data_IF_236071912888
#
_entry.id   IF_236071912888
#
_cell.length_a   1.000
_cell.length_b   1.000
_cell.length_c   1.000
_cell.angle_alpha   90.00
_cell.angle_beta   90.00
_cell.angle_gamma   90.00
#
_symmetry.space_group_name_H-M   'P 1'
#
loop_
_entity.id
_entity.type
_entity.pdbx_description
1 polymer ?
#
# COMPACT_ATOMS: atom_id res chain seq x y z
N UNK A 1 -19.87 -1.87 -8.05
CA UNK A 1 -19.32 -3.14 -6.69
C UNK A 1 -17.99 -3.25 -6.81
N UNK A 2 -17.56 -2.73 -5.44
CA UNK A 2 -15.71 -3.27 -6.00
C UNK A 2 -15.97 -4.93 -6.18
N UNK A 3 -14.62 -5.22 -6.30
CA UNK A 3 -14.61 -6.74 -6.32
C UNK A 3 -14.21 -6.81 -5.14
N UNK A 4 -14.67 -7.75 -4.48
CA UNK A 4 -13.92 -8.29 -3.03
C UNK A 4 -12.42 -9.10 -2.98
N UNK A 5 -12.60 -9.65 -4.25
CA UNK A 5 -11.28 -10.73 -4.42
C UNK A 5 -10.43 -9.62 -4.33
N UNK A 6 -9.17 -10.16 -3.46
CA UNK A 6 -7.52 -9.48 -3.82
C UNK A 6 -7.14 -9.32 -4.59
N UNK A 7 -6.57 -8.15 -5.65
CA UNK A 7 -5.74 -8.37 -6.71
C UNK A 7 -4.11 -8.60 -6.26
N UNK A 8 -3.73 -9.34 -7.24
CA UNK A 8 -2.22 -9.92 -7.38
C UNK A 8 -1.72 -10.13 -7.94
N UNK A 9 -0.55 -10.12 -7.77
CA UNK A 9 0.83 -10.02 -9.16
C UNK A 9 1.88 -11.34 -9.18
N UNK A 10 1.91 -11.84 -10.16
CA UNK A 10 2.97 -12.85 -9.87
C UNK A 10 4.56 -11.81 -10.37
N UNK A 11 4.33 -10.75 -10.28
CA UNK A 11 5.70 -10.07 -10.64
C UNK A 11 5.96 -9.08 -9.69
N UNK A 12 5.43 -9.49 -8.05
CA UNK A 12 5.77 -8.65 -7.09
C UNK A 12 6.76 -7.97 -7.07
N UNK A 13 8.04 -8.35 -7.37
CA UNK A 13 9.65 -8.31 -7.21
C UNK A 13 9.31 -7.01 -7.95
N UNK A 14 8.52 -6.45 -9.30
CA UNK A 14 8.53 -5.17 -10.11
C UNK A 14 7.41 -4.28 -9.64
N UNK A 15 6.78 -4.39 -8.27
CA UNK A 15 5.99 -3.49 -7.79
C UNK A 15 6.60 -1.77 -7.99
N UNK A 16 7.74 -2.14 -6.82
CA UNK A 16 9.00 -1.40 -5.98
C UNK A 16 8.93 -0.18 -7.69
N UNK A 17 9.92 -0.94 -7.91
CA UNK A 17 10.02 -0.32 -9.51
C UNK A 17 8.44 0.66 -10.31
N UNK A 18 7.21 0.25 -10.40
CA UNK A 18 6.73 0.91 -10.95
C UNK A 18 6.39 1.85 -10.02
N UNK A 19 6.08 2.02 -8.50
CA UNK A 19 5.87 2.78 -8.01
C UNK A 19 6.66 3.59 -7.91
N UNK A 20 7.90 3.49 -7.71
CA UNK A 20 9.40 4.68 -8.26
C UNK A 20 9.01 5.21 -9.42
N UNK A 21 8.32 4.57 -10.83
CA UNK A 21 8.47 5.29 -12.06
C UNK A 21 7.03 6.46 -11.78
N UNK A 22 5.55 6.15 -11.07
CA UNK A 22 5.23 6.65 -10.79
C UNK A 22 5.06 8.13 -10.10
N UNK A 23 6.25 7.80 -9.15
CA UNK A 23 6.54 8.95 -8.57
C UNK A 23 7.36 10.32 -9.70
N UNK A 24 7.80 9.63 -10.10
CA UNK A 24 8.95 10.43 -11.16
C UNK A 24 8.75 10.50 -12.28
N UNK A 25 7.80 10.58 -13.06
CA UNK A 25 6.84 10.92 -14.17
C UNK A 25 5.60 11.23 -14.07
N UNK A 26 5.10 11.98 -15.09
CA UNK A 26 3.88 12.72 -14.87
C UNK A 26 2.40 11.95 -15.09
N UNK A 27 1.60 12.24 -15.00
CA UNK A 27 0.50 11.65 -14.36
C UNK A 27 -0.06 11.12 -16.06
N UNK A 28 -0.42 10.06 -16.37
CA UNK A 28 -0.92 9.59 -17.76
C UNK A 28 -2.31 10.32 -17.52
N UNK A 29 -3.24 10.09 -19.11
CA UNK A 29 -4.78 10.08 -18.86
C UNK A 29 -5.30 8.95 -18.85
N UNK A 30 -5.15 7.52 -18.78
CA UNK A 30 -4.59 6.23 -18.62
C UNK A 30 -3.37 5.77 -18.12
N UNK A 31 -3.78 4.68 -17.13
CA UNK A 31 -3.00 3.56 -16.83
C UNK A 31 -3.19 2.55 -17.38
N UNK A 32 -2.83 1.95 -18.41
CA UNK A 32 -3.34 0.84 -19.50
C UNK A 32 -1.76 0.15 -19.89
N UNK A 33 -2.01 -0.68 -20.53
CA UNK A 33 -0.89 -1.75 -20.55
C UNK A 33 0.21 -0.96 -21.77
N UNK A 34 -0.81 -0.07 -22.23
CA UNK A 34 0.48 0.85 -23.51
C UNK A 34 1.29 2.09 -22.37
N UNK A 35 0.30 2.33 -21.65
CA UNK A 35 1.59 3.42 -20.85
C UNK A 35 2.34 2.07 -19.57
N UNK A 36 1.83 1.32 -19.15
CA UNK A 36 3.03 0.00 -18.48
C UNK A 36 3.79 -0.26 -19.65
N UNK A 37 3.60 -0.39 -20.41
CA UNK A 37 4.49 -0.63 -21.27
C UNK A 37 5.88 0.49 -21.69
N UNK A 38 5.50 1.76 -22.02
CA UNK A 38 6.45 3.17 -22.14
C UNK A 38 7.14 3.03 -20.62
N UNK A 39 6.61 2.64 -19.95
CA UNK A 39 7.42 2.92 -18.69
C UNK A 39 8.78 1.69 -18.02
N UNK A 40 8.61 0.78 -19.45
CA UNK A 40 9.80 -0.11 -19.29
C UNK A 40 9.26 -1.37 -18.83
N UNK A 41 8.10 -1.87 -18.59
CA UNK A 41 7.37 -2.72 -17.94
C UNK A 41 6.76 -4.01 -19.33
N UNK A 42 7.41 -4.25 -20.25
CA UNK A 42 6.73 -4.89 -21.14
C UNK A 42 6.73 -6.74 -20.70
N UNK A 43 6.84 -7.15 -19.87
CA UNK A 43 7.33 -8.71 -19.25
C UNK A 43 5.37 -8.69 -19.48
N UNK A 44 5.35 -10.14 -19.87
CA UNK A 44 3.91 -11.21 -20.13
C UNK A 44 2.96 -10.43 -18.53
N UNK A 45 3.66 -10.61 -17.55
CA UNK A 45 3.00 -11.11 -16.15
C UNK A 45 2.65 -9.13 -15.83
N UNK A 46 3.50 -8.33 -16.24
CA UNK A 46 3.60 -6.73 -15.60
C UNK A 46 2.05 -6.51 -15.79
N UNK A 47 1.59 -6.75 -16.65
CA UNK A 47 -0.23 -6.06 -16.67
C UNK A 47 -0.68 -6.60 -15.14
N UNK A 48 -0.80 -7.52 -14.62
CA UNK A 48 -1.53 -7.89 -13.44
C UNK A 48 -1.27 -6.57 -12.35
N UNK A 49 -0.22 -6.11 -12.63
CA UNK A 49 0.08 -4.58 -11.67
C UNK A 49 -1.08 -3.80 -12.05
N UNK A 50 -1.72 -3.79 -13.06
CA UNK A 50 -2.46 -2.86 -13.08
C UNK A 50 -3.58 -2.82 -12.19
N UNK A 51 -4.09 -4.06 -11.63
CA UNK A 51 -4.97 -4.51 -11.39
C UNK A 51 -4.95 -4.34 -9.71
N UNK A 52 -3.44 -4.38 -9.49
CA UNK A 52 -3.41 -3.71 -8.07
C UNK A 52 -3.70 -2.47 -7.82
N UNK A 53 -3.01 -1.91 -8.65
CA UNK A 53 -3.59 0.03 -8.92
C UNK A 53 -5.02 0.04 -8.42
N UNK A 54 -5.55 -0.42 -9.34
CA UNK A 54 -6.64 -0.13 -9.11
C UNK A 54 -7.42 -0.78 -7.79
N UNK A 55 -6.97 -1.55 -7.61
CA UNK A 55 -7.00 -1.96 -6.26
C UNK A 55 -7.20 -0.82 -4.55
N UNK A 56 -5.90 -0.98 -5.19
CA UNK A 56 -5.47 0.23 -3.77
C UNK A 56 -6.26 1.74 -4.46
N UNK A 57 -6.74 1.78 -5.13
CA UNK A 57 -7.67 2.93 -5.41
C UNK A 57 -6.88 4.38 -6.07
N UNK A 58 -5.66 4.00 -6.23
CA UNK A 58 -4.16 4.90 -7.37
C UNK A 58 -4.71 5.39 -8.64
N UNK A 59 -5.86 4.04 -9.37
CA UNK A 59 -6.54 4.50 -10.13
C UNK A 59 -8.15 3.75 -10.34
N UNK A 60 -8.89 4.24 -10.93
CA UNK A 60 -10.83 4.13 -10.98
C UNK A 60 -10.94 2.85 -11.86
N UNK A 61 -12.30 2.31 -12.32
CA UNK A 61 -12.45 1.29 -13.10
C UNK A 61 -12.09 1.44 -14.44
N UNK A 62 -11.55 2.57 -14.57
CA UNK A 62 -11.49 2.91 -16.31
C UNK A 62 -9.81 3.18 -16.41
N UNK A 63 -9.40 2.55 -15.51
CA UNK A 63 -7.41 3.26 -15.23
C UNK A 63 -6.94 4.36 -15.18
N UNK A 64 -8.19 5.16 -14.78
CA UNK A 64 -7.26 6.46 -15.02
C UNK A 64 -7.31 6.86 -13.48
N UNK A 65 -5.81 7.78 -13.46
CA UNK A 65 -5.63 7.96 -11.75
C UNK A 65 -6.36 8.90 -11.26
N UNK A 66 -6.20 8.29 -10.06
CA UNK A 66 -7.38 9.19 -9.09
C UNK A 66 -6.29 10.28 -8.26
N UNK A 67 -7.19 10.47 -7.30
CA UNK A 67 -6.61 11.81 -6.59
C UNK A 67 -5.59 11.21 -5.26
N UNK A 68 -5.96 9.88 -5.41
CA UNK A 68 -4.61 9.13 -4.90
C UNK A 68 -3.13 9.00 -5.57
N UNK A 69 -3.24 9.02 -6.40
CA UNK A 69 -2.48 8.92 -7.76
C UNK A 69 -1.43 10.17 -7.47
N UNK A 70 -2.26 11.15 -7.56
CA UNK A 70 -1.81 12.75 -7.64
C UNK A 70 -0.63 13.00 -6.08
N UNK A 71 -1.52 12.67 -5.06
CA UNK A 71 -1.06 12.62 -3.51
C UNK A 71 0.53 11.63 -3.39
N UNK A 72 0.13 10.59 -4.15
CA UNK A 72 1.01 9.47 -3.61
C UNK A 72 2.80 10.13 -4.19
N UNK A 73 2.51 11.49 -5.41
CA UNK A 73 3.90 11.30 -6.22
C UNK A 73 4.64 12.34 -5.24
N UNK A 74 4.12 12.91 -3.98
CA UNK A 74 4.12 14.07 -3.36
C UNK A 74 5.27 13.47 -2.34
N UNK A 75 5.92 14.14 -0.94
CA UNK A 75 6.53 14.04 0.28
C UNK A 75 6.24 13.02 0.63
N UNK A 76 4.48 12.87 0.74
CA UNK A 76 4.43 12.13 1.58
C UNK A 76 3.77 10.68 1.08
N UNK A 77 4.74 10.34 0.15
CA UNK A 77 4.51 8.89 -0.89
C UNK A 77 3.99 7.60 0.03
N UNK A 78 5.20 7.74 1.53
CA UNK A 78 4.47 6.20 2.08
C UNK A 78 3.72 6.49 2.83
N UNK A 79 3.14 7.41 3.43
CA UNK A 79 1.79 7.29 3.94
C UNK A 79 0.92 7.59 3.49
N UNK A 80 1.17 7.71 2.27
CA UNK A 80 -0.23 7.28 0.75
C UNK A 80 -0.28 6.14 0.87
N UNK A 81 0.46 6.02 0.85
CA UNK A 81 0.25 4.92 -0.30
C UNK A 81 -0.35 3.62 1.20
N UNK A 82 0.28 3.78 2.40
CA UNK A 82 -0.27 3.09 3.35
C UNK A 82 -1.93 3.44 3.18
N UNK A 83 -2.68 4.54 3.50
CA UNK A 83 -4.08 4.48 3.57
C UNK A 83 -4.43 3.69 2.38
N UNK A 84 -3.86 3.78 1.32
CA UNK A 84 -4.34 3.61 0.00
C UNK A 84 -4.50 1.92 0.09
N UNK A 85 -3.36 1.35 0.44
CA UNK A 85 -3.64 -0.19 1.30
C UNK A 85 -4.94 -0.49 2.45
N UNK A 86 -4.66 0.37 2.71
CA UNK A 86 -5.87 0.31 4.06
C UNK A 86 -7.38 0.29 3.37
N UNK A 87 -7.51 1.24 2.35
CA UNK A 87 -8.84 1.63 1.53
C UNK A 87 -9.14 0.25 1.15
N UNK A 88 -8.05 -0.09 0.20
CA UNK A 88 -8.12 -1.52 -0.45
C UNK A 88 -8.51 -2.46 0.06
N UNK A 89 -7.71 -2.78 1.04
CA UNK A 89 -7.82 -4.04 1.82
C UNK A 89 -8.18 -3.76 3.08
N UNK A 90 -9.50 -2.85 2.64
CA UNK A 90 -10.16 -2.74 4.22
C UNK A 90 -10.82 -4.02 4.62
N UNK A 91 -11.36 -5.19 3.94
CA UNK A 91 -12.00 -6.21 4.99
C UNK A 91 -11.02 -6.97 5.61
N UNK A 92 -9.60 -6.94 5.06
CA UNK A 92 -8.35 -7.78 6.16
C UNK A 92 -8.29 -6.38 6.83
N UNK A 93 -8.24 -5.19 7.48
CA UNK A 93 -8.00 -4.27 8.02
C UNK A 93 -9.72 -4.39 9.00
N UNK A 94 -10.48 -4.75 8.29
CA UNK A 94 -11.63 -5.77 9.31
C UNK A 94 -11.63 -6.19 10.38
N UNK A 95 -11.01 -7.39 9.98
CA UNK A 95 -10.37 -8.30 10.66
C UNK A 95 -9.11 -8.22 11.30
N UNK A 96 -8.12 -7.75 11.08
CA UNK A 96 -6.57 -7.52 11.78
C UNK A 96 -6.39 -5.88 11.66
N UNK A 97 -6.96 -5.42 12.50
CA UNK A 97 -6.64 -3.32 12.10
C UNK A 97 -4.90 -3.31 12.21
N UNK A 98 -4.30 -4.28 12.28
CA UNK A 98 -2.64 -3.95 12.18
C UNK A 98 -2.11 -5.12 11.39
N UNK A 99 -3.34 -5.58 10.33
CA UNK A 99 -2.77 -6.27 9.24
C UNK A 99 -1.34 -6.19 8.52
N UNK A 100 -0.50 -5.07 8.12
CA UNK A 100 0.79 -5.02 8.41
C UNK A 100 1.26 -5.74 9.10
N UNK A 101 1.09 -6.04 9.90
CA UNK A 101 2.02 -6.62 11.19
C UNK A 101 1.54 -7.83 11.33
N UNK A 102 1.28 -8.41 11.01
CA UNK A 102 -0.10 -9.56 10.62
C UNK A 102 1.34 -10.79 10.23
N UNK A 103 1.60 -12.70 10.81
CA UNK A 103 1.72 -13.22 10.00
C UNK A 103 1.83 -13.64 8.63
N UNK A 104 2.32 -14.19 8.25
CA UNK A 104 1.94 -14.83 6.44
C UNK A 104 0.92 -15.80 7.02
N UNK A 105 0.85 -16.68 7.73
CA UNK A 105 -0.69 -17.42 7.98
C UNK A 105 -1.98 -16.88 8.49
N UNK A 106 -2.32 -16.00 9.42
CA UNK A 106 -2.96 -14.97 9.65
C UNK A 106 -3.56 -14.08 8.29
N UNK A 107 -2.41 -13.73 7.87
CA UNK A 107 -3.07 -12.68 5.98
C UNK A 107 -4.12 -14.21 5.23
N UNK A 108 -2.89 -15.26 5.04
CA UNK A 108 -3.93 -16.37 4.33
C UNK A 108 -5.16 -16.58 4.84
N UNK A 109 -5.44 -17.04 5.81
CA UNK A 109 -6.42 -17.15 6.72
C UNK A 109 -7.44 -16.41 6.44
N UNK A 110 -7.44 -15.14 6.30
CA UNK A 110 -8.56 -13.99 5.40
C UNK A 110 -8.63 -13.97 4.01
N UNK A 111 -7.41 -14.00 3.63
CA UNK A 111 -7.64 -13.98 1.92
C UNK A 111 -7.94 -15.03 1.46
N UNK A 112 -8.17 -16.29 2.32
CA UNK A 112 -8.96 -17.91 1.75
C UNK A 112 -10.66 -17.55 2.06
N UNK A 113 -10.51 -16.98 2.72
CA UNK A 113 -12.55 -16.27 2.56
C UNK A 113 -12.82 -15.64 1.88
N UNK A 114 -11.71 -15.07 1.12
CA UNK A 114 -12.07 -14.12 0.05
C UNK A 114 -12.05 -14.35 -1.41
N UNK A 115 -11.77 -15.29 -1.64
CA UNK A 115 -11.67 -15.73 -2.83
C UNK A 115 -12.23 -17.41 -2.82
N UNK A 116 -12.68 -17.95 -3.86
CA UNK A 116 -12.25 -19.39 -4.25
C UNK A 116 -11.37 -20.01 -4.78
N UNK A 117 -10.47 -18.96 -5.31
CA UNK A 117 -9.22 -19.53 -5.61
C UNK A 117 -8.22 -20.26 -4.75
N UNK A 118 -7.49 -21.40 -5.34
CA UNK A 118 -6.71 -22.42 -4.48
C UNK A 118 -5.07 -21.38 -3.58
N UNK A 119 -4.80 -22.22 -3.00
CA UNK A 119 -3.57 -22.23 -2.39
C UNK A 119 -2.64 -21.30 -2.98
N UNK A 120 -1.93 -21.54 -4.19
CA UNK A 120 -1.12 -20.92 -4.88
C UNK A 120 -1.75 -19.20 -5.02
N UNK A 121 -2.85 -18.95 -5.43
CA UNK A 121 -3.83 -17.83 -5.85
C UNK A 121 -3.74 -16.85 -4.38
N UNK A 122 -3.71 -17.31 -3.09
CA UNK A 122 -3.70 -16.91 -1.99
C UNK A 122 -2.53 -16.66 -1.36
N UNK A 123 -1.70 -17.51 -1.94
CA UNK A 123 -0.18 -17.07 -1.57
C UNK A 123 0.83 -15.90 -2.50
N UNK A 124 0.23 -15.78 -3.51
CA UNK A 124 0.09 -14.26 -4.35
C UNK A 124 -0.32 -13.09 -3.94
N UNK A 125 -1.60 -13.78 -3.15
CA UNK A 125 -2.10 -12.23 -2.59
C UNK A 125 -1.29 -11.76 -1.66
N UNK A 126 -0.82 -12.73 -0.70
CA UNK A 126 -0.23 -12.42 0.53
C UNK A 126 1.22 -11.66 0.07
N UNK A 127 1.63 -12.47 -0.65
CA UNK A 127 2.89 -11.45 -1.22
C UNK A 127 3.01 -10.34 -1.79
N UNK A 128 1.77 -10.47 -2.51
CA UNK A 128 1.55 -8.59 -3.25
C UNK A 128 1.02 -7.66 -2.37
N UNK A 129 0.18 -8.35 -0.80
CA UNK A 129 0.28 -7.37 -0.04
C UNK A 129 1.51 -6.86 0.79
N UNK A 130 2.38 -7.87 0.93
CA UNK A 130 3.63 -7.89 1.67
C UNK A 130 4.69 -6.76 0.74
N UNK A 131 4.33 -7.18 -0.39
CA UNK A 131 5.04 -6.13 -1.36
C UNK A 131 4.77 -4.40 -1.47
N UNK A 132 3.12 -4.34 -1.32
CA UNK A 132 2.86 -3.22 -1.00
C UNK A 132 3.10 -2.80 0.16
N UNK A 133 2.65 -3.51 1.07
CA UNK A 133 3.31 -2.82 2.66
C UNK A 133 4.92 -2.48 3.38
N UNK A 134 6.17 -3.11 2.01
CA UNK A 134 7.04 -2.54 2.56
C UNK A 134 7.15 -1.47 1.88
N UNK A 135 7.23 -0.86 0.64
CA UNK A 135 6.70 0.30 0.66
C UNK A 135 6.15 1.59 1.10
N UNK A 136 5.33 0.94 1.92
CA UNK A 136 4.71 1.80 2.77
C UNK A 136 4.94 2.29 4.21
N UNK A 137 4.30 3.37 4.57
CA UNK A 137 4.25 3.64 5.98
C UNK A 137 2.50 3.34 6.59
N UNK A 138 2.59 2.92 8.04
CA UNK A 138 1.34 3.13 8.53
C UNK A 138 1.06 3.62 10.12
N UNK A 139 0.51 4.76 9.91
CA UNK A 139 0.58 5.43 10.67
C UNK A 139 -0.88 5.04 11.96
N UNK A 140 -0.94 5.07 13.11
CA UNK A 140 -1.81 5.03 13.72
C UNK A 140 -2.97 5.80 13.98
N UNK A 141 -3.71 6.14 13.03
CA UNK A 141 -4.93 6.83 12.79
C UNK A 141 -5.10 8.03 13.57
N UNK A 142 -3.96 8.86 12.93
CA UNK A 142 -3.46 10.03 13.14
C UNK A 142 -3.01 10.12 14.47
N UNK A 143 -2.70 9.22 15.04
CA UNK A 143 -1.72 9.54 16.23
C UNK A 143 -0.67 9.29 15.87
N UNK A 144 -0.19 9.15 14.93
CA UNK A 144 1.12 9.31 14.85
C UNK A 144 2.22 9.51 15.06
N UNK A 145 2.10 9.03 15.50
CA UNK A 145 2.62 9.65 15.70
C UNK A 145 3.13 9.92 16.14
N UNK A 146 3.32 10.35 15.98
CA UNK A 146 3.54 10.23 16.95
C UNK A 146 4.36 10.16 17.91
N UNK A 147 4.67 10.10 17.47
CA UNK A 147 5.03 9.68 18.03
C UNK A 147 5.90 10.08 18.61
N UNK A 148 5.98 9.98 17.91
CA UNK A 148 6.42 10.22 18.14
C UNK A 148 6.81 10.56 18.75
N UNK A 149 7.06 10.57 19.20
CA UNK A 149 7.34 10.98 19.69
C UNK A 149 8.17 11.47 20.58
N UNK A 150 7.74 11.74 20.50
CA UNK A 150 7.98 11.33 21.09
C UNK A 150 9.11 11.68 21.91
N UNK A 151 8.81 11.93 22.31
CA UNK A 151 9.28 12.31 22.58
C UNK A 151 10.28 12.55 23.36
N UNK A 152 9.85 12.07 23.13
CA UNK A 152 10.76 12.74 23.49
C UNK A 152 11.41 13.06 24.21
N UNK A 153 10.76 13.72 24.51
CA UNK A 153 10.90 14.31 25.07
C UNK A 153 11.16 14.44 26.23
N UNK A 154 11.20 14.38 26.09
CA UNK A 154 11.81 14.73 26.92
C UNK A 154 11.76 15.11 27.30
N UNK A 155 11.52 14.85 27.30
CA UNK A 155 12.27 14.93 28.02
C UNK A 155 12.38 15.99 28.99
N UNK A 156 12.28 16.03 28.40
CA UNK A 156 12.74 16.55 29.58
C UNK A 156 12.77 17.02 30.16
N UNK A 157 12.84 17.19 29.79
CA UNK A 157 12.57 17.44 30.40
C UNK A 157 12.52 17.88 31.93
N UNK A 158 13.00 18.02 31.88
CA UNK A 158 12.49 18.32 32.13
C UNK A 158 13.51 19.00 33.33
N UNK A 159 13.37 19.39 33.63
CA UNK A 159 13.41 19.99 33.71
C UNK A 159 13.82 20.14 34.51
N UNK A 160 13.63 19.93 34.49
CA UNK A 160 13.99 21.10 35.00
C UNK A 160 14.05 21.42 36.11
N UNK A 161 14.36 21.47 35.86
CA UNK A 161 14.41 21.65 36.78
C UNK A 161 14.88 22.18 37.62
N UNK A 162 14.97 22.50 37.79
CA UNK A 162 15.43 22.72 38.13
C UNK A 162 15.31 23.32 39.26
N UNK A 163 15.40 23.91 39.67
CA UNK A 163 15.76 24.37 40.38
C UNK A 163 15.82 24.81 41.02
N UNK A 164 15.73 24.99 40.56
CA UNK A 164 15.69 25.20 41.83
C UNK A 164 16.14 26.27 42.44
N UNK A 165 16.85 25.83 42.83
CA UNK A 165 16.54 26.24 43.43
C UNK A 165 16.96 26.72 43.74
#
# INVERSE_FOLDING_TARGET
MANDEPAYTTTTGRLSPLLKKIRETGIPSEAKTSWLKSMGFTGGNDTSMLRVLRYIGLTDASSVPTPAWQEYRGNDHKAVLGRAIKTGYQSLYAVYPDAHNRSNEDLEHVFKTSTTSGKDVVNKMVQTFRALVAQAEFTADGVTGTSTSTNQAAPAAPQVETPQN
#
